data_IF_784474292807
#
_entry.id   IF_784474292807
#
_cell.length_a   1.000
_cell.length_b   1.000
_cell.length_c   1.000
_cell.angle_alpha   90.00
_cell.angle_beta   90.00
_cell.angle_gamma   90.00
#
_symmetry.space_group_name_H-M   'P 1'
#
loop_
_entity.id
_entity.type
_entity.pdbx_description
1 polymer ?
#
# COMPACT_ATOMS: atom_id res chain seq x y z
N UNK A 1 -93.06 -39.19 7.26
CA UNK A 1 -92.82 -37.60 7.33
C UNK A 1 -91.86 -37.19 7.37
N UNK A 2 -91.79 -36.37 5.85
CA UNK A 2 -90.53 -35.28 5.04
C UNK A 2 -89.33 -35.50 5.23
N UNK A 3 -88.75 -36.04 4.10
CA UNK A 3 -87.40 -36.04 3.65
C UNK A 3 -86.56 -34.78 3.82
N UNK A 4 -85.36 -34.74 3.10
CA UNK A 4 -84.18 -33.75 2.41
C UNK A 4 -83.91 -32.43 2.91
N UNK A 5 -82.90 -32.28 3.39
CA UNK A 5 -81.47 -32.02 1.99
C UNK A 5 -80.54 -31.49 2.77
N UNK A 6 -79.19 -32.44 1.89
CA UNK A 6 -78.16 -31.80 1.58
C UNK A 6 -77.68 -30.31 0.46
N UNK A 7 -76.83 -29.25 0.89
CA UNK A 7 -76.18 -28.73 -0.17
C UNK A 7 -75.68 -27.47 0.74
N UNK A 8 -74.01 -27.13 0.43
CA UNK A 8 -72.89 -27.23 0.04
C UNK A 8 -73.00 -25.46 -0.30
N UNK A 9 -71.42 -25.22 0.19
CA UNK A 9 -70.70 -24.61 -0.44
C UNK A 9 -70.90 -22.97 -0.46
N UNK A 10 -69.41 -21.67 0.54
CA UNK A 10 -69.10 -21.37 -0.71
C UNK A 10 -68.16 -20.49 0.47
N UNK A 11 -66.64 -19.72 -0.51
CA UNK A 11 -65.40 -19.62 -0.24
C UNK A 11 -64.58 -18.83 1.01
N UNK A 12 -63.72 -19.06 1.78
CA UNK A 12 -62.81 -18.30 2.68
C UNK A 12 -61.84 -18.00 1.66
N UNK A 13 -61.14 -16.62 1.64
CA UNK A 13 -60.35 -15.85 0.98
C UNK A 13 -58.84 -16.39 0.96
N UNK A 14 -57.80 -16.15 -0.17
CA UNK A 14 -56.40 -16.79 0.25
C UNK A 14 -55.75 -15.98 0.71
N UNK A 15 -55.97 -15.68 2.00
CA UNK A 15 -54.74 -15.40 2.92
C UNK A 15 -53.43 -15.87 3.25
N UNK A 16 -52.66 -16.69 2.19
CA UNK A 16 -51.18 -16.44 2.74
C UNK A 16 -50.29 -17.33 4.27
N UNK A 17 -50.35 -18.88 4.07
CA UNK A 17 -50.00 -19.16 5.20
C UNK A 17 -48.24 -19.03 5.11
N UNK A 18 -47.72 -18.60 5.27
CA UNK A 18 -46.00 -18.46 5.56
C UNK A 18 -45.86 -18.94 7.29
N UNK A 19 -45.78 -20.60 6.54
CA UNK A 19 -45.24 -21.09 7.72
C UNK A 19 -44.23 -20.60 8.75
N UNK A 20 -44.26 -20.61 10.06
CA UNK A 20 -43.15 -20.01 10.94
C UNK A 20 -41.68 -20.67 10.77
N UNK A 21 -41.58 -21.81 10.13
CA UNK A 21 -40.51 -22.50 9.57
C UNK A 21 -39.95 -21.38 8.11
N UNK A 22 -40.61 -20.87 7.59
CA UNK A 22 -39.87 -20.27 6.04
C UNK A 22 -40.23 -18.65 6.53
N UNK A 23 -40.91 -18.25 7.72
CA UNK A 23 -40.04 -16.72 8.39
C UNK A 23 -39.03 -16.91 9.07
N UNK A 24 -38.42 -17.92 9.36
CA UNK A 24 -37.65 -18.40 10.03
C UNK A 24 -36.31 -18.52 8.89
N UNK A 25 -36.60 -19.36 8.07
CA UNK A 25 -35.42 -19.28 6.65
C UNK A 25 -35.38 -17.75 6.31
N UNK A 26 -36.22 -17.14 5.79
CA UNK A 26 -36.23 -16.05 5.42
C UNK A 26 -35.16 -15.12 6.84
N UNK A 27 -35.46 -15.13 7.57
CA UNK A 27 -35.04 -14.43 8.81
C UNK A 27 -33.34 -14.85 9.01
N UNK A 28 -32.98 -16.07 8.81
CA UNK A 28 -31.77 -16.33 8.69
C UNK A 28 -31.13 -16.06 7.73
N UNK A 29 -31.75 -16.24 5.98
CA UNK A 29 -31.00 -15.50 5.04
C UNK A 29 -30.42 -14.10 5.41
N UNK A 30 -31.62 -13.34 6.32
CA UNK A 30 -31.48 -11.74 6.18
C UNK A 30 -30.29 -11.54 7.21
N UNK A 31 -29.74 -12.41 8.20
CA UNK A 31 -29.20 -12.16 8.88
C UNK A 31 -27.47 -12.85 8.17
N UNK A 32 -27.90 -13.93 7.86
CA UNK A 32 -26.42 -14.72 6.84
C UNK A 32 -25.70 -13.39 5.88
N UNK A 33 -26.92 -12.78 5.57
CA UNK A 33 -26.21 -11.56 4.40
C UNK A 33 -25.46 -10.47 5.19
N UNK A 34 -25.59 -10.49 6.38
CA UNK A 34 -24.45 -9.00 7.56
C UNK A 34 -23.22 -9.36 8.09
N UNK A 35 -22.39 -10.49 7.28
CA UNK A 35 -21.11 -11.12 8.25
C UNK A 35 -19.68 -11.34 7.25
N UNK A 36 -19.62 -10.50 6.20
CA UNK A 36 -19.03 -10.33 5.67
C UNK A 36 -17.84 -8.90 5.80
N UNK A 37 -17.84 -8.45 7.27
CA UNK A 37 -17.36 -7.27 7.46
C UNK A 37 -15.79 -8.07 7.37
N UNK A 38 -15.05 -7.56 6.03
CA UNK A 38 -13.92 -8.27 5.57
C UNK A 38 -13.18 -6.67 6.69
N UNK A 39 -12.94 -7.30 7.62
CA UNK A 39 -12.14 -6.50 8.69
C UNK A 39 -10.67 -6.45 7.89
N UNK A 40 -10.66 -5.13 6.96
CA UNK A 40 -9.51 -4.74 6.69
C UNK A 40 -8.81 -4.34 7.69
N UNK A 41 -7.98 -4.61 8.46
CA UNK A 41 -6.57 -4.10 9.59
C UNK A 41 -6.15 -3.10 8.69
N UNK A 42 -5.97 -1.99 9.83
CA UNK A 42 -5.44 -0.84 9.27
C UNK A 42 -4.04 -1.23 8.52
N UNK A 43 -4.22 -0.13 7.14
CA UNK A 43 -1.90 -0.30 6.91
C UNK A 43 -1.80 0.38 6.92
N UNK A 44 -0.48 0.58 7.38
CA UNK A 44 0.63 1.24 7.85
C UNK A 44 1.42 1.96 6.55
N UNK A 45 1.32 3.44 6.01
CA UNK A 45 2.25 3.65 4.76
C UNK A 45 3.06 4.66 5.12
N UNK A 46 4.08 4.37 4.88
CA UNK A 46 5.51 5.76 5.05
C UNK A 46 5.50 6.26 3.44
N UNK A 47 4.92 7.46 3.20
CA UNK A 47 4.92 8.17 1.75
C UNK A 47 6.34 8.99 2.21
N UNK A 48 7.56 8.97 1.25
CA UNK A 48 8.30 9.95 1.16
C UNK A 48 8.57 10.55 0.15
N UNK A 49 8.56 12.14 0.20
CA UNK A 49 8.52 13.03 -1.13
C UNK A 49 9.53 12.96 -1.57
N UNK A 50 9.90 12.67 -2.99
CA UNK A 50 11.08 12.42 -3.88
C UNK A 50 11.08 14.18 -4.02
N UNK A 51 12.53 14.16 -4.11
CA UNK A 51 13.11 15.81 -4.03
C UNK A 51 12.85 15.63 -5.55
N UNK A 52 12.87 16.86 -6.67
CA UNK A 52 13.32 16.83 -7.62
C UNK A 52 14.96 17.33 -7.57
N UNK A 53 16.05 16.41 -8.24
CA UNK A 53 17.38 16.79 -8.54
C UNK A 53 17.66 17.20 -9.82
N UNK A 54 17.87 18.78 -10.18
CA UNK A 54 18.00 19.14 -11.54
C UNK A 54 19.64 19.17 -11.09
N UNK A 55 19.78 17.91 -12.06
CA UNK A 55 20.63 17.44 -12.37
C UNK A 55 21.07 17.60 -13.97
N UNK A 56 22.32 18.63 -14.63
CA UNK A 56 22.64 18.85 -15.41
C UNK A 56 22.90 17.47 -16.22
N UNK A 57 22.27 17.50 -17.86
CA UNK A 57 22.78 15.74 -18.62
C UNK A 57 23.94 15.78 -19.00
N UNK A 58 24.84 16.18 -18.59
CA UNK A 58 26.28 15.88 -18.34
C UNK A 58 26.71 15.24 -17.45
N UNK A 59 26.12 15.23 -16.30
CA UNK A 59 26.20 15.29 -14.85
C UNK A 59 26.02 13.59 -14.22
N UNK A 60 24.51 13.60 -15.16
CA UNK A 60 23.63 12.72 -15.05
C UNK A 60 24.78 11.15 -15.52
N UNK A 61 25.36 11.18 -16.24
CA UNK A 61 26.11 9.85 -16.56
C UNK A 61 27.34 9.61 -15.61
N UNK A 62 27.27 8.61 -14.82
CA UNK A 62 28.15 8.16 -13.72
C UNK A 62 29.66 7.00 -14.62
N UNK A 63 29.74 7.36 -15.08
CA UNK A 63 30.69 6.37 -15.78
C UNK A 63 32.12 6.22 -15.39
N UNK A 64 32.83 7.19 -14.37
CA UNK A 64 33.86 7.25 -13.69
C UNK A 64 33.62 7.56 -12.14
N UNK A 65 34.26 7.00 -11.47
CA UNK A 65 34.17 7.81 -10.19
C UNK A 65 34.47 9.03 -9.93
N UNK A 66 34.93 9.87 -10.55
CA UNK A 66 34.99 11.61 -10.45
C UNK A 66 33.50 12.22 -11.08
N UNK A 67 32.80 11.59 -11.53
CA UNK A 67 31.46 11.74 -11.57
C UNK A 67 30.38 11.36 -11.11
N UNK A 68 30.78 10.15 -10.16
CA UNK A 68 30.01 10.10 -8.86
C UNK A 68 30.54 11.24 -7.87
N UNK A 69 31.56 11.29 -7.60
CA UNK A 69 32.02 12.61 -6.22
C UNK A 69 31.80 13.50 -6.98
N UNK A 70 30.80 14.51 -8.37
CA UNK A 70 31.24 15.63 -8.84
C UNK A 70 29.63 15.63 -8.42
N UNK A 71 28.32 14.55 -9.03
CA UNK A 71 27.31 14.81 -8.35
C UNK A 71 27.34 14.46 -6.88
N UNK A 72 27.93 14.00 -6.46
CA UNK A 72 27.49 13.44 -4.66
C UNK A 72 27.63 15.02 -4.33
N UNK A 73 28.61 15.97 -4.54
CA UNK A 73 29.42 17.37 -3.94
C UNK A 73 28.29 18.37 -4.39
N UNK A 74 27.00 18.32 -5.69
CA UNK A 74 26.48 19.24 -6.33
C UNK A 74 25.14 18.71 -5.40
N UNK A 75 24.50 17.36 -4.85
CA UNK A 75 23.61 17.23 -4.40
C UNK A 75 23.44 17.33 -3.04
N UNK A 76 24.26 16.15 -2.25
CA UNK A 76 24.27 15.53 -1.33
C UNK A 76 24.45 17.00 -0.13
N UNK A 77 25.81 17.41 -0.45
CA UNK A 77 26.43 18.10 0.13
C UNK A 77 25.60 20.04 0.37
N UNK A 78 24.79 20.19 -0.42
CA UNK A 78 24.09 21.27 -0.80
C UNK A 78 22.61 20.99 -0.04
N UNK A 79 22.38 19.42 0.49
CA UNK A 79 20.71 18.88 1.39
C UNK A 79 21.50 19.57 2.93
N UNK A 80 20.05 20.45 3.34
CA UNK A 80 19.73 20.99 4.72
C UNK A 80 20.71 19.64 5.75
N UNK A 81 19.89 18.88 5.46
CA UNK A 81 20.59 17.47 6.68
C UNK A 81 21.69 17.14 6.28
N UNK A 82 22.80 17.60 5.57
CA UNK A 82 24.12 16.96 5.16
C UNK A 82 24.59 17.78 6.42
N UNK A 83 25.38 17.33 7.37
CA UNK A 83 26.46 17.92 8.28
C UNK A 83 27.84 16.95 7.78
N UNK A 84 29.15 18.08 7.93
CA UNK A 84 30.14 17.77 6.99
C UNK A 84 31.05 16.85 8.32
N UNK A 85 30.33 16.96 9.96
CA UNK A 85 31.60 16.45 10.94
C UNK A 85 31.10 14.98 10.99
N UNK A 86 30.42 14.36 9.96
CA UNK A 86 29.82 13.19 10.48
C UNK A 86 29.77 12.06 9.48
N UNK A 87 29.36 10.96 9.44
CA UNK A 87 29.66 10.14 8.21
C UNK A 87 28.57 9.80 7.39
N UNK A 88 28.30 9.76 6.37
CA UNK A 88 27.11 9.48 5.42
C UNK A 88 27.22 8.37 4.75
N UNK A 89 26.52 7.32 5.05
CA UNK A 89 26.17 6.18 3.65
C UNK A 89 25.32 6.81 2.61
N UNK A 90 25.58 6.98 1.59
CA UNK A 90 24.72 7.56 -0.11
C UNK A 90 24.53 6.52 -0.63
N UNK A 91 23.63 5.85 -1.72
CA UNK A 91 23.60 4.98 -2.40
C UNK A 91 22.81 5.86 -3.73
N UNK A 92 23.65 5.85 -4.40
CA UNK A 92 23.34 5.94 -5.90
C UNK A 92 22.69 5.24 -6.61
N UNK A 93 21.65 5.44 -7.59
CA UNK A 93 20.81 4.43 -8.38
C UNK A 93 20.79 4.96 -9.79
N UNK A 94 21.14 3.63 -10.40
CA UNK A 94 22.00 3.85 -11.55
C UNK A 94 21.04 2.74 -12.53
N UNK A 95 20.54 3.57 -13.70
CA UNK A 95 20.26 2.70 -14.70
C UNK A 95 21.23 1.39 -15.73
N UNK A 96 20.74 0.67 -16.47
CA UNK A 96 21.63 0.30 -17.30
C UNK A 96 22.27 0.80 -18.02
N UNK A 97 21.63 2.17 -18.68
CA UNK A 97 22.98 3.36 -19.33
C UNK A 97 23.67 3.45 -18.44
N UNK A 98 24.34 3.21 -17.14
CA UNK A 98 25.32 4.29 -16.32
C UNK A 98 24.39 5.82 -15.73
N UNK A 99 22.76 5.82 -15.88
CA UNK A 99 22.36 7.18 -15.38
C UNK A 99 22.09 7.21 -14.00
N UNK A 100 22.30 8.30 -13.42
CA UNK A 100 21.70 8.37 -12.16
C UNK A 100 19.99 8.69 -12.20
N UNK A 101 19.24 7.82 -11.83
CA UNK A 101 18.22 7.78 -11.73
C UNK A 101 17.47 8.67 -10.20
N UNK A 102 18.97 8.90 -9.16
CA UNK A 102 18.67 9.61 -7.96
C UNK A 102 19.59 8.79 -7.06
N UNK A 103 19.44 9.78 -5.54
CA UNK A 103 20.16 9.10 -4.91
C UNK A 103 19.30 9.15 -3.34
N UNK A 104 20.03 8.35 -2.40
CA UNK A 104 19.29 8.04 -1.35
C UNK A 104 20.28 8.29 0.49
N UNK A 105 20.06 8.84 1.28
CA UNK A 105 21.06 8.67 2.17
C UNK A 105 20.94 7.39 3.25
N UNK A 106 20.74 6.25 3.27
CA UNK A 106 20.81 5.37 4.08
C UNK A 106 21.28 4.90 5.53
N UNK A 107 22.06 5.98 5.86
CA UNK A 107 23.24 5.85 6.72
C UNK A 107 23.82 6.71 7.73
N UNK A 108 23.39 7.55 8.71
CA UNK A 108 24.27 8.39 9.27
C UNK A 108 24.62 7.69 10.13
N UNK A 109 26.46 7.71 10.04
CA UNK A 109 27.12 7.55 11.50
C UNK A 109 27.76 8.54 12.37
N UNK A 110 28.75 8.45 13.40
CA UNK A 110 29.40 9.32 13.96
C UNK A 110 30.55 9.98 13.74
N UNK A 111 31.63 9.86 13.93
CA UNK A 111 32.74 10.27 13.41
C UNK A 111 33.69 8.98 12.71
N UNK A 112 33.91 7.83 13.17
CA UNK A 112 34.49 6.66 12.23
C UNK A 112 33.99 5.53 12.03
N UNK A 113 32.25 5.69 12.10
CA UNK A 113 31.53 4.27 11.80
C UNK A 113 30.44 4.67 11.63
N UNK A 114 29.87 4.26 10.50
CA UNK A 114 28.57 4.13 9.77
C UNK A 114 27.96 2.47 10.00
N UNK A 115 26.92 2.55 10.75
CA UNK A 115 26.29 0.90 10.56
C UNK A 115 25.41 1.08 9.19
N UNK A 116 25.42 0.01 8.45
CA UNK A 116 24.78 -0.28 7.38
C UNK A 116 24.50 -1.56 6.98
N UNK A 117 23.15 -2.02 6.71
CA UNK A 117 22.63 -3.46 6.64
C UNK A 117 22.63 -3.71 5.11
N UNK A 118 23.13 -4.45 4.41
CA UNK A 118 22.28 -4.62 3.25
C UNK A 118 21.12 -4.40 2.63
N UNK A 119 19.92 -4.99 3.14
CA UNK A 119 18.71 -4.92 3.72
C UNK A 119 17.83 -3.51 3.33
N UNK A 120 18.64 -2.33 4.09
CA UNK A 120 18.41 -1.02 4.13
C UNK A 120 19.01 -0.72 2.58
N UNK A 121 20.12 -0.59 2.09
CA UNK A 121 20.75 -0.46 0.25
C UNK A 121 20.03 -0.67 -0.32
N UNK A 122 19.61 -2.00 -0.14
CA UNK A 122 19.19 -3.01 -1.68
C UNK A 122 17.52 -3.12 -1.67
N UNK A 123 16.86 -2.16 -0.78
CA UNK A 123 15.43 -2.11 -0.61
C UNK A 123 15.20 -0.99 -1.15
N UNK A 124 16.19 0.27 -1.08
CA UNK A 124 16.01 2.07 -2.12
C UNK A 124 16.06 1.25 -3.61
N UNK A 125 17.26 0.58 -4.18
CA UNK A 125 17.35 -0.02 -5.41
C UNK A 125 16.34 -1.13 -5.92
N UNK A 126 15.63 -2.00 -4.79
CA UNK A 126 13.78 -2.31 -5.27
C UNK A 126 12.94 -1.90 -5.95
N UNK A 127 12.84 -0.70 -4.96
CA UNK A 127 11.75 0.06 -5.11
C UNK A 127 11.98 1.15 -6.26
N UNK A 128 12.94 1.49 -6.42
CA UNK A 128 13.36 2.81 -7.62
C UNK A 128 13.30 2.42 -9.15
#
# INVERSE_FOLDING_TARGET
MSTTEVTVTSPTDPQSVTSPLMQAVDSAAHQGARAIRSQRQPREWKLVAIRDCPTPSQVQECDTPERAADYWRLHVQTNPYFNPEVEFFVVLMLNTRRRIKGHTIVGMGILDSVLVHPREIFRVAIVA
#
